data_IF_769256497973
#
_entry.id   IF_769256497973
#
_cell.length_a   1.000
_cell.length_b   1.000
_cell.length_c   1.000
_cell.angle_alpha   90.00
_cell.angle_beta   90.00
_cell.angle_gamma   90.00
#
_symmetry.space_group_name_H-M   'P 1'
#
loop_
_entity.id
_entity.type
_entity.pdbx_description
1 polymer ?
#
# COMPACT_ATOMS: atom_id res chain seq x y z
N UNK A 1 14.37 -0.10 1.75
CA UNK A 1 15.45 1.07 0.86
C UNK A 1 15.41 1.30 -0.84
N UNK A 2 16.58 -0.18 -1.06
CA UNK A 2 16.61 0.50 -2.78
C UNK A 2 15.34 0.69 -3.91
N UNK A 3 14.43 -0.55 -2.89
CA UNK A 3 13.24 -0.74 -3.78
C UNK A 3 12.70 0.86 -3.72
N UNK A 4 12.61 2.01 -3.33
CA UNK A 4 12.20 2.65 -3.22
C UNK A 4 11.96 4.46 -3.52
N UNK A 5 13.68 4.32 -3.70
CA UNK A 5 15.10 5.32 -3.71
C UNK A 5 14.41 6.05 -4.83
N UNK A 6 14.10 7.06 -4.62
CA UNK A 6 13.93 8.40 -5.76
C UNK A 6 12.90 7.98 -6.90
N UNK A 7 11.95 7.17 -6.36
CA UNK A 7 10.74 6.42 -7.04
C UNK A 7 9.93 7.27 -7.36
N UNK A 8 9.03 7.78 -6.50
CA UNK A 8 7.87 9.02 -5.83
C UNK A 8 8.11 9.98 -5.91
N UNK A 9 9.68 10.27 -4.86
CA UNK A 9 10.17 11.77 -4.89
C UNK A 9 11.41 11.51 -4.35
N UNK A 10 12.29 12.51 -4.42
CA UNK A 10 13.58 12.25 -3.83
C UNK A 10 13.86 12.15 -2.73
N UNK A 11 14.59 10.83 -2.43
CA UNK A 11 14.97 9.87 -1.40
C UNK A 11 13.34 8.37 -1.35
N UNK A 12 13.36 8.97 -0.08
CA UNK A 12 12.03 7.87 0.07
C UNK A 12 11.76 7.45 1.99
N UNK A 13 10.48 7.58 1.84
CA UNK A 13 10.31 7.01 3.68
C UNK A 13 9.52 5.99 3.74
N UNK A 14 8.73 5.04 2.77
CA UNK A 14 8.56 3.56 3.04
C UNK A 14 9.55 2.97 4.10
N UNK A 15 10.38 2.80 3.90
CA UNK A 15 11.35 1.54 4.80
C UNK A 15 10.87 2.45 6.05
N UNK A 16 11.20 3.65 6.57
CA UNK A 16 10.70 4.17 7.41
C UNK A 16 9.18 4.00 8.10
N UNK A 17 8.60 3.92 7.06
CA UNK A 17 6.80 3.35 6.82
C UNK A 17 6.95 1.99 7.71
N UNK A 18 7.63 1.39 6.98
CA UNK A 18 8.09 -0.33 7.43
C UNK A 18 8.42 -0.67 8.27
N UNK A 19 9.44 -0.11 8.79
CA UNK A 19 9.86 -0.20 10.18
C UNK A 19 8.82 0.40 11.49
N UNK A 20 8.54 1.10 10.86
CA UNK A 20 7.38 1.54 12.24
C UNK A 20 6.12 0.89 12.10
N UNK A 21 5.44 0.02 10.87
CA UNK A 21 4.53 -0.45 10.60
C UNK A 21 4.26 -1.79 11.55
N UNK A 22 5.55 -2.72 11.41
CA UNK A 22 5.57 -3.75 12.45
C UNK A 22 5.23 -3.67 14.03
N UNK A 23 4.79 -2.47 14.62
CA UNK A 23 5.02 -1.96 15.99
C UNK A 23 3.37 -1.60 16.21
N UNK A 24 2.66 -1.30 15.02
CA UNK A 24 1.12 -0.81 15.39
C UNK A 24 0.50 -1.88 15.55
N UNK A 25 -1.07 -1.55 15.77
CA UNK A 25 -2.13 -2.41 15.70
C UNK A 25 -2.39 -2.61 14.46
N UNK A 26 -2.88 -2.35 13.91
CA UNK A 26 -3.15 -1.97 12.45
C UNK A 26 -2.65 -2.82 11.94
N UNK A 27 -1.01 -3.29 11.95
CA UNK A 27 -0.03 -4.32 11.23
C UNK A 27 -0.83 -5.79 10.76
N UNK A 28 -1.02 -5.94 9.58
CA UNK A 28 -1.52 -7.65 9.62
C UNK A 28 -0.23 -8.56 9.33
N UNK A 29 0.18 -9.03 10.23
CA UNK A 29 1.14 -9.97 10.04
C UNK A 29 1.09 -11.20 8.93
N UNK A 30 -0.36 -11.35 9.04
CA UNK A 30 -0.82 -12.98 8.11
C UNK A 30 -0.59 -12.24 6.42
N UNK A 31 -0.37 -11.06 6.41
CA UNK A 31 0.05 -10.56 5.07
C UNK A 31 1.25 -9.68 4.99
N UNK A 32 1.93 -9.86 6.13
CA UNK A 32 3.58 -9.58 5.30
C UNK A 32 4.08 -10.44 4.64
N UNK A 33 4.64 -10.27 3.45
CA UNK A 33 5.24 -11.20 2.77
C UNK A 33 5.88 -11.06 1.68
N UNK A 34 7.45 -11.82 2.20
CA UNK A 34 8.73 -11.42 0.87
C UNK A 34 9.17 -12.26 0.39
N UNK A 35 9.45 -12.41 -0.80
CA UNK A 35 9.84 -13.05 -2.32
C UNK A 35 11.59 -13.24 -2.31
N UNK A 36 12.21 -13.87 -2.04
CA UNK A 36 13.58 -14.03 -2.03
C UNK A 36 14.20 -14.67 -3.27
N UNK A 37 15.19 -14.23 -3.88
CA UNK A 37 16.34 -15.49 -4.72
C UNK A 37 17.61 -14.93 -3.97
N UNK A 38 17.49 -16.69 -4.31
CA UNK A 38 19.02 -17.18 -3.01
C UNK A 38 19.07 -16.75 -1.87
N UNK A 39 19.17 -16.48 -1.20
CA UNK A 39 18.93 -15.64 0.07
C UNK A 39 18.96 -14.35 0.64
N UNK A 40 18.48 -13.61 -0.58
CA UNK A 40 18.06 -12.28 -1.02
C UNK A 40 16.69 -11.54 -0.78
N UNK A 41 16.03 -10.97 -0.20
CA UNK A 41 14.87 -10.22 -0.36
C UNK A 41 14.18 -9.61 -1.28
N UNK A 42 14.08 -9.72 -2.45
CA UNK A 42 13.70 -9.15 -3.87
C UNK A 42 12.65 -8.21 -3.72
N UNK A 43 11.55 -8.75 -3.26
CA UNK A 43 10.37 -8.08 -3.07
C UNK A 43 9.81 -8.45 -1.13
N UNK A 44 8.71 -7.31 -1.25
CA UNK A 44 8.36 -7.35 0.26
C UNK A 44 6.82 -6.72 -0.36
N UNK A 45 5.69 -7.40 0.42
CA UNK A 45 4.06 -6.87 0.03
C UNK A 45 3.81 -7.38 1.68
N UNK A 46 2.89 -5.59 2.30
CA UNK A 46 2.24 -5.54 3.80
C UNK A 46 1.28 -4.73 3.42
N UNK A 47 0.31 -5.47 4.57
CA UNK A 47 -0.99 -4.61 5.05
C UNK A 47 -0.95 -4.25 5.81
N UNK A 48 -2.09 -3.19 6.23
CA UNK A 48 -3.06 -3.04 7.53
C UNK A 48 -3.72 -2.75 7.25
N UNK A 49 -4.67 -2.77 9.03
CA UNK A 49 -6.10 -2.13 8.71
C UNK A 49 -6.05 -1.30 8.39
N UNK A 50 -7.38 -0.78 7.42
CA UNK A 50 -7.65 0.45 7.40
C UNK A 50 -9.29 0.56 7.59
N UNK A 51 -9.92 1.60 7.19
CA UNK A 51 -11.43 1.85 7.60
C UNK A 51 -12.04 2.92 6.55
N UNK A 52 -13.17 2.30 6.07
CA UNK A 52 -14.26 3.18 5.71
C UNK A 52 -15.09 3.75 6.64
N UNK A 53 -15.60 4.63 6.75
CA UNK A 53 -16.61 5.51 7.62
C UNK A 53 -17.00 6.32 6.60
N UNK A 54 -18.62 5.57 7.23
CA UNK A 54 -19.66 6.51 6.68
C UNK A 54 -20.73 7.28 6.84
N UNK A 55 -21.38 7.76 6.00
CA UNK A 55 -22.03 9.53 7.18
C UNK A 55 -22.84 8.85 8.13
N UNK A 56 -22.62 7.83 8.44
CA UNK A 56 -23.44 7.37 10.24
C UNK A 56 -22.91 7.53 11.03
N UNK A 57 -21.01 7.53 10.84
CA UNK A 57 -19.89 7.08 11.51
C UNK A 57 -20.24 5.82 11.74
N UNK A 58 -20.69 4.55 11.09
CA UNK A 58 -20.28 3.47 11.43
C UNK A 58 -19.31 3.03 10.13
N UNK A 59 -18.06 2.44 11.07
CA UNK A 59 -17.02 2.16 10.35
C UNK A 59 -17.17 0.82 10.03
N UNK A 60 -16.40 0.44 9.09
CA UNK A 60 -16.53 -0.68 8.06
C UNK A 60 -14.61 -1.23 8.10
N UNK A 61 -14.05 -2.38 8.30
CA UNK A 61 -12.49 -2.67 8.37
C UNK A 61 -12.60 -2.98 6.76
N UNK A 62 -11.57 -2.82 6.41
CA UNK A 62 -10.88 -2.84 4.76
C UNK A 62 -9.26 -3.19 5.41
N UNK A 63 -8.90 -3.20 4.65
CA UNK A 63 -7.53 -3.57 3.76
C UNK A 63 -6.52 -2.23 3.14
N UNK A 64 -5.16 -1.65 3.88
CA UNK A 64 -4.56 -0.72 2.69
C UNK A 64 -3.41 -1.55 2.30
N UNK A 65 -3.06 -1.53 0.91
CA UNK A 65 -1.94 -3.04 0.75
C UNK A 65 -0.62 -1.29 0.44
N UNK A 66 0.09 -1.08 1.22
CA UNK A 66 1.22 -0.34 0.74
C UNK A 66 2.17 -0.14 2.57
N UNK A 67 3.32 -0.85 2.29
CA UNK A 67 4.53 -0.08 1.01
C UNK A 67 4.14 -1.40 -0.04
N UNK A 68 4.50 -1.20 -1.34
CA UNK A 68 4.61 -2.99 -2.08
C UNK A 68 5.99 -2.09 -2.64
N UNK A 69 7.12 -3.37 -2.04
CA UNK A 69 8.72 -2.69 -2.90
C UNK A 69 8.82 -3.98 -3.44
N UNK A 70 9.55 -3.85 -4.45
CA UNK A 70 10.75 -4.74 -5.51
C UNK A 70 12.06 -4.05 -6.12
N UNK A 71 12.95 -4.87 -6.09
CA UNK A 71 13.88 -4.62 -6.27
C UNK A 71 14.38 -3.89 -7.57
N UNK A 72 14.89 -3.08 -8.20
CA UNK A 72 15.30 -2.16 -9.51
C UNK A 72 15.59 -3.47 -10.81
N UNK A 73 16.18 -4.50 -10.09
CA UNK A 73 16.95 -5.55 -11.56
C UNK A 73 15.47 -6.79 -11.46
N UNK A 74 14.64 -6.89 -10.44
CA UNK A 74 13.43 -7.69 -10.43
C UNK A 74 12.27 -6.99 -10.91
N UNK A 75 12.20 -5.61 -11.02
CA UNK A 75 10.93 -5.30 -11.83
C UNK A 75 10.56 -5.92 -13.39
N UNK A 76 9.25 -5.51 -13.33
CA UNK A 76 8.77 -6.51 -14.94
C UNK A 76 8.55 -7.54 -15.00
N UNK A 77 9.03 -8.92 -14.03
CA UNK A 77 9.36 -10.19 -14.15
C UNK A 77 7.79 -10.70 -13.48
N UNK A 78 7.51 -11.86 -13.40
CA UNK A 78 6.08 -12.03 -13.64
C UNK A 78 5.57 -12.89 -11.92
N UNK A 79 6.55 -12.65 -11.32
CA UNK A 79 6.97 -12.69 -9.64
C UNK A 79 6.04 -12.19 -8.83
N UNK A 80 5.83 -10.75 -9.43
CA UNK A 80 4.86 -9.82 -9.10
C UNK A 80 3.32 -10.05 -8.65
N UNK A 81 2.89 -10.94 -9.56
CA UNK A 81 1.54 -11.09 -10.05
C UNK A 81 1.18 -12.43 -9.09
N UNK A 82 2.25 -13.24 -9.29
CA UNK A 82 2.05 -14.15 -7.94
C UNK A 82 1.67 -13.71 -6.64
N UNK A 83 2.24 -13.13 -5.87
CA UNK A 83 2.71 -12.55 -4.60
C UNK A 83 0.92 -11.76 -4.60
N UNK A 84 1.39 -10.78 -5.60
CA UNK A 84 -0.51 -10.35 -5.57
C UNK A 84 -1.83 -10.81 -5.00
N UNK A 85 -1.37 -12.27 -6.41
CA UNK A 85 -2.65 -12.93 -6.37
C UNK A 85 -2.65 -14.01 -4.82
N UNK A 86 -1.40 -14.42 -4.43
CA UNK A 86 -1.25 -14.70 -3.17
C UNK A 86 -1.66 -14.23 -2.02
N UNK A 87 -1.95 -12.53 -1.98
CA UNK A 87 -1.62 -11.87 -1.08
C UNK A 87 -3.52 -11.53 -1.01
N UNK A 88 -3.72 -11.71 -2.34
CA UNK A 88 -5.36 -11.38 -2.10
C UNK A 88 -6.09 -12.52 -2.10
N UNK A 89 -5.84 -13.77 -2.28
CA UNK A 89 -5.94 -15.22 -1.90
C UNK A 89 -6.50 -15.37 -0.60
N UNK A 90 -4.86 -15.04 0.13
CA UNK A 90 -4.74 -14.71 1.68
C UNK A 90 -5.56 -13.99 2.47
N UNK A 91 -6.19 -12.69 2.28
CA UNK A 91 -6.88 -12.07 2.19
C UNK A 91 -8.96 -12.36 2.42
N UNK A 92 -8.71 -13.06 1.70
CA UNK A 92 -10.30 -13.26 1.73
C UNK A 92 -9.69 -14.64 2.38
N UNK A 93 -9.01 -15.53 2.60
CA UNK A 93 -8.80 -16.56 3.72
C UNK A 93 -9.18 -15.95 5.15
N UNK A 94 -8.89 -14.91 5.39
CA UNK A 94 -8.96 -14.08 6.48
C UNK A 94 -10.16 -12.76 6.87
N UNK A 95 -11.38 -13.25 5.64
CA UNK A 95 -12.10 -12.44 5.41
C UNK A 95 -12.56 -11.33 5.34
N UNK A 96 -11.24 -10.29 4.92
CA UNK A 96 -11.61 -8.90 4.38
C UNK A 96 -12.56 -8.57 3.57
N UNK A 97 -13.05 -7.84 3.50
CA UNK A 97 -14.23 -7.36 2.34
C UNK A 97 -13.22 -6.88 1.23
N UNK A 98 -12.60 -5.65 1.43
CA UNK A 98 -12.16 -5.38 0.40
C UNK A 98 -10.26 -5.11 0.38
N UNK A 99 -9.71 -4.70 -0.42
CA UNK A 99 -8.08 -4.35 -0.69
C UNK A 99 -8.29 -2.97 -1.05
N UNK A 100 -7.62 -1.83 -0.27
CA UNK A 100 -7.27 -0.09 -0.66
C UNK A 100 -6.34 -0.01 -0.98
N UNK A 101 -5.97 0.73 -2.35
CA UNK A 101 -4.61 0.51 -2.48
C UNK A 101 -4.54 2.72 -3.35
N UNK A 102 -2.73 3.02 -3.06
CA UNK A 102 -3.32 4.27 -4.06
C UNK A 102 -1.90 4.55 -5.43
N UNK A 103 -2.40 3.59 -6.23
CA UNK A 103 -1.25 3.29 -7.37
C UNK A 103 -1.64 3.39 -8.84
N UNK A 104 -0.65 3.10 -9.81
CA UNK A 104 -0.89 3.08 -11.36
C UNK A 104 -2.16 2.05 -11.61
N UNK A 105 -3.45 2.55 -12.01
CA UNK A 105 -4.33 1.93 -12.61
C UNK A 105 -3.92 1.01 -13.49
N UNK A 106 -3.38 1.19 -14.50
CA UNK A 106 -3.03 0.44 -15.56
C UNK A 106 -2.19 -0.95 -15.02
N UNK A 107 -1.39 -1.10 -14.25
CA UNK A 107 -0.93 -2.00 -13.57
C UNK A 107 -1.74 -2.72 -12.58
N UNK A 108 -2.68 -2.22 -11.97
CA UNK A 108 -3.95 -3.06 -10.73
C UNK A 108 -4.91 -3.55 -11.27
N UNK A 109 -5.18 -2.85 -12.40
CA UNK A 109 -6.91 -3.52 -13.19
C UNK A 109 -6.57 -4.63 -13.51
N UNK A 110 -5.43 -5.59 -14.01
CA UNK A 110 -5.06 -6.61 -14.38
C UNK A 110 -5.77 -7.98 -13.03
N UNK A 111 -5.62 -7.18 -11.58
CA UNK A 111 -5.90 -8.07 -10.94
C UNK A 111 -7.68 -7.93 -9.94
N UNK A 112 -8.34 -7.10 -11.11
CA UNK A 112 -9.46 -7.09 -10.59
C UNK A 112 -9.43 -5.37 -9.79
N UNK A 113 -8.50 -4.72 -9.68
CA UNK A 113 -8.85 -3.64 -8.89
C UNK A 113 -9.32 -2.40 -10.02
N UNK A 114 -10.18 -1.53 -9.06
CA UNK A 114 -11.09 -0.32 -9.94
C UNK A 114 -11.31 0.44 -9.44
N UNK A 115 -11.42 1.58 -9.76
CA UNK A 115 -11.29 3.11 -9.11
C UNK A 115 -12.35 3.13 -8.09
N UNK A 116 -12.40 3.43 -6.45
CA UNK A 116 -13.14 3.82 -5.54
C UNK A 116 -14.06 4.26 -5.89
N UNK A 117 -13.88 5.38 -7.15
CA UNK A 117 -15.40 5.96 -7.37
C UNK A 117 -16.49 4.93 -7.88
N UNK A 118 -16.21 3.80 -8.25
CA UNK A 118 -17.16 3.07 -8.50
C UNK A 118 -18.07 2.33 -7.02
N UNK A 119 -17.27 2.65 -5.98
CA UNK A 119 -18.10 2.04 -4.91
C UNK A 119 -18.35 3.33 -3.94
N UNK A 120 -18.65 4.58 -4.69
CA UNK A 120 -18.58 6.05 -3.66
C UNK A 120 -17.70 6.00 -2.74
N UNK A 121 -16.53 5.47 -2.98
CA UNK A 121 -15.44 5.83 -1.91
C UNK A 121 -14.36 6.51 -2.12
N UNK A 122 -14.20 7.77 -1.14
CA UNK A 122 -13.55 8.70 -1.50
C UNK A 122 -12.44 8.66 0.07
N UNK A 123 -11.12 9.61 -0.42
CA UNK A 123 -10.09 9.71 0.48
C UNK A 123 -10.94 10.38 1.59
N UNK A 124 -10.19 10.24 3.04
CA UNK A 124 -10.15 11.23 4.01
C UNK A 124 -11.10 12.52 3.92
N UNK A 125 -10.52 12.94 3.04
CA UNK A 125 -10.77 14.70 2.72
C UNK A 125 -11.61 15.01 1.62
N UNK A 126 -12.17 13.45 1.02
CA UNK A 126 -13.42 13.98 0.27
C UNK A 126 -13.08 13.81 -1.56
N UNK A 127 -11.37 14.01 -1.66
CA UNK A 127 -11.08 13.79 -2.70
C UNK A 127 -11.08 12.14 -3.71
N UNK A 128 -11.34 12.22 -4.77
CA UNK A 128 -10.85 11.27 -5.21
C UNK A 128 -10.09 11.25 -7.03
N UNK A 129 -9.21 9.77 -7.13
CA UNK A 129 -8.57 10.38 -8.33
C UNK A 129 -7.97 9.06 -8.71
N UNK A 130 -7.61 8.63 -9.99
CA UNK A 130 -7.18 7.51 -10.80
C UNK A 130 -6.48 6.79 -10.09
N UNK A 131 -5.52 6.78 -9.29
CA UNK A 131 -4.59 5.81 -8.45
C UNK A 131 -5.73 5.40 -7.42
N UNK A 132 -6.21 5.75 -6.99
CA UNK A 132 -6.85 5.56 -6.08
C UNK A 132 -8.07 4.46 -5.86
N UNK A 133 -7.51 3.36 -5.76
CA UNK A 133 -8.24 1.47 -6.19
C UNK A 133 -8.83 1.11 -5.30
N UNK A 134 -9.92 0.41 -5.50
CA UNK A 134 -10.47 -0.73 -4.48
C UNK A 134 -10.65 -1.82 -5.40
N UNK A 135 -10.06 -2.99 -4.81
CA UNK A 135 -10.35 -4.66 -4.94
C UNK A 135 -11.19 -5.05 -4.37
N UNK A 136 -12.75 -5.26 -4.29
CA UNK A 136 -13.47 -5.91 -3.94
C UNK A 136 -12.92 -7.53 -3.64
N UNK A 137 -13.39 -8.41 -2.50
CA UNK A 137 -12.92 -9.96 -2.20
C UNK A 137 -14.11 -10.54 -1.94
N UNK A 138 -15.46 -10.20 -2.11
CA UNK A 138 -15.95 -11.54 -2.46
C UNK A 138 -17.11 -10.38 -2.78
N UNK A 139 -18.39 -11.35 -3.30
CA UNK A 139 -19.24 -10.99 -4.53
C UNK A 139 -20.59 -10.12 -3.26
N UNK A 140 -21.02 -8.56 -3.17
CA UNK A 140 -21.57 -7.84 -2.79
C UNK A 140 -20.87 -7.33 -1.08
N UNK A 141 -18.93 -7.74 -0.81
CA UNK A 141 -18.49 -7.53 0.32
C UNK A 141 -18.75 -5.93 0.41
N UNK A 142 -18.36 -5.37 -0.71
CA UNK A 142 -18.55 -3.59 -0.31
C UNK A 142 -20.21 -3.26 -0.67
N UNK A 143 -21.11 -3.99 -0.59
CA UNK A 143 -22.71 -3.70 -0.47
C UNK A 143 -23.04 -2.54 0.96
N UNK A 144 -23.52 -1.66 0.09
CA UNK A 144 -23.41 -0.39 1.39
C UNK A 144 -22.39 0.18 2.14
N UNK A 145 -21.28 0.11 1.69
CA UNK A 145 -20.34 0.48 2.19
C UNK A 145 -19.61 1.60 1.46
N UNK A 146 -20.03 3.01 1.89
CA UNK A 146 -19.35 3.92 0.93
C UNK A 146 -18.76 4.95 1.86
N UNK A 147 -18.53 6.47 1.22
CA UNK A 147 -17.89 7.36 2.23
C UNK A 147 -16.17 7.44 2.07
N UNK A 148 -16.20 7.83 3.29
CA UNK A 148 -14.39 7.89 3.56
C UNK A 148 -13.63 7.03 3.91
N UNK A 149 -12.84 6.74 3.01
CA UNK A 149 -11.79 5.82 3.99
C UNK A 149 -10.19 6.26 4.42
N UNK A 150 -10.29 5.83 5.30
CA UNK A 150 -9.24 6.25 6.18
C UNK A 150 -7.98 5.01 6.66
N UNK A 151 -6.74 5.58 6.74
CA UNK A 151 -5.81 4.92 6.50
C UNK A 151 -4.84 4.93 7.95
N UNK A 152 -4.73 3.81 8.41
CA UNK A 152 -3.91 3.90 9.35
C UNK A 152 -2.68 5.06 9.58
N UNK A 153 -2.71 5.71 10.82
CA UNK A 153 -1.44 7.00 11.24
C UNK A 153 0.12 6.66 10.78
N UNK A 154 0.07 5.27 10.90
CA UNK A 154 1.74 4.71 10.65
C UNK A 154 2.29 5.20 9.60
N UNK A 155 1.14 5.65 8.52
CA UNK A 155 1.35 6.53 7.06
C UNK A 155 2.02 8.08 7.44
N UNK A 156 1.43 8.27 7.72
CA UNK A 156 1.96 9.99 8.42
C UNK A 156 3.15 9.80 8.58
N UNK A 157 4.32 10.23 8.12
CA UNK A 157 5.41 10.37 8.53
C UNK A 157 6.32 11.67 8.99
N UNK A 158 6.31 11.28 10.40
CA UNK A 158 7.50 12.64 10.77
C UNK A 158 8.59 12.99 10.38
N UNK A 159 9.15 14.04 10.08
CA UNK A 159 10.76 14.10 9.48
C UNK A 159 11.59 14.33 9.73
N UNK A 160 11.33 14.94 11.22
CA UNK A 160 12.56 14.57 12.06
C UNK A 160 12.85 13.33 12.67
N UNK A 161 11.87 12.44 13.28
CA UNK A 161 12.15 10.95 13.23
C UNK A 161 12.62 9.95 12.36
N UNK A 162 12.65 10.51 10.36
CA UNK A 162 12.76 9.80 9.34
C UNK A 162 14.34 10.51 9.35
N UNK A 163 14.71 11.31 9.66
CA UNK A 163 15.97 12.04 9.52
C UNK A 163 16.98 11.36 10.46
N UNK A 164 16.29 11.24 11.77
CA UNK A 164 17.16 9.90 12.74
C UNK A 164 17.30 9.10 12.25
N UNK A 165 16.41 8.29 11.61
CA UNK A 165 16.35 6.92 11.28
C UNK A 165 17.41 6.42 9.80
N UNK A 166 17.04 7.55 8.71
CA UNK A 166 18.25 8.13 7.52
C UNK A 166 19.43 7.50 8.67
N UNK A 167 20.03 8.07 9.33
CA UNK A 167 21.70 8.07 10.08
C UNK A 167 22.20 6.66 10.37
N UNK A 168 21.30 6.30 10.14
CA UNK A 168 21.57 4.57 10.59
C UNK A 168 22.04 4.07 9.07
N UNK A 169 21.21 4.28 7.80
CA UNK A 169 22.47 4.13 6.87
C UNK A 169 23.09 4.81 5.91
N UNK A 170 24.13 4.39 5.28
CA UNK A 170 24.94 4.77 4.76
C UNK A 170 24.49 5.94 3.44
N UNK A 171 25.11 7.53 3.42
CA UNK A 171 24.99 8.50 3.36
C UNK A 171 23.75 8.18 1.54
N UNK A 172 23.30 9.12 1.01
CA UNK A 172 22.93 8.54 -0.44
C UNK A 172 22.34 10.08 -0.94
N UNK A 173 23.13 10.65 -2.27
CA UNK A 173 22.15 12.09 -2.45
C UNK A 173 21.03 11.36 -3.06
N UNK A 174 19.87 12.00 -2.97
CA UNK A 174 18.54 12.62 -3.57
C UNK A 174 18.66 12.71 -4.94
N UNK A 175 17.82 12.36 -5.84
CA UNK A 175 18.00 12.82 -7.15
C UNK A 175 16.12 12.49 -7.66
N UNK A 176 15.44 13.98 -8.71
CA UNK A 176 14.38 13.81 -8.62
C UNK A 176 14.69 13.16 -10.32
N UNK A 177 13.42 12.41 -10.46
CA UNK A 177 13.56 11.47 -11.48
C UNK A 177 11.95 11.58 -12.23
N UNK A 178 11.84 11.23 -13.52
CA UNK A 178 10.59 11.43 -14.33
C UNK A 178 9.38 10.34 -13.77
N UNK A 179 9.74 9.63 -12.94
CA UNK A 179 8.80 9.01 -12.15
C UNK A 179 7.91 9.43 -11.17
N UNK A 180 8.43 10.91 -10.40
CA UNK A 180 7.99 11.39 -9.45
C UNK A 180 6.73 12.19 -9.43
N UNK A 181 5.97 12.02 -8.94
CA UNK A 181 4.21 13.09 -9.30
C UNK A 181 5.12 14.43 -8.96
N UNK A 182 5.07 14.65 -10.09
CA UNK A 182 4.67 16.44 -10.26
C UNK A 182 4.00 17.40 -9.19
N UNK A 183 4.11 17.12 -7.87
CA UNK A 183 2.76 18.19 -7.25
C UNK A 183 2.90 19.47 -7.56
#
# INVERSE_FOLDING_TARGET
REAFRDLYKPGCDEHFILHKMREVPAFVRELDFVACDDNEVVWNIVYTKAKIIDNEQKEFEVLCMWPVGVLPSYQKKWIWSLLINHTIQKAKELWYKAIILFWNPDFYHRFGFVNAERYQIQTSDGSNFDPFMVLELYDWGLNWISWRFHEDKVFEVNKDELESFEKWFPYREKHITDTQLKI
#
